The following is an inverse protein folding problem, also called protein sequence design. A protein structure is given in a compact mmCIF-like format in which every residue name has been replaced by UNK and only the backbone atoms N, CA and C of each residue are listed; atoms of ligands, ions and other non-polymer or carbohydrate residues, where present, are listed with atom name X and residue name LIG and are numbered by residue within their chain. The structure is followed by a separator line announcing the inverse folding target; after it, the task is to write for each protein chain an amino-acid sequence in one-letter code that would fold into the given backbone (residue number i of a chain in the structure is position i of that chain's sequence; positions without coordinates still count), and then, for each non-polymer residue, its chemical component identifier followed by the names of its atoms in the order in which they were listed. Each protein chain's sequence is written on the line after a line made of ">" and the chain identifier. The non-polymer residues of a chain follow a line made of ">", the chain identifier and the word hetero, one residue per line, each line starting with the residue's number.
data_IF_364572899769
#
_entry.id   IF_364572899769
#
_cell.length_a   1.000
_cell.length_b   1.000
_cell.length_c   1.000
_cell.angle_alpha   90.00
_cell.angle_beta   90.00
_cell.angle_gamma   90.00
#
_symmetry.space_group_name_H-M   'P 1'
#
loop_
_entity.id
_entity.type
_entity.pdbx_description
1 polymer ?
#
# COMPACT_ATOMS: atom_id res chain seq x y z
N UNK A 1 -14.22 -9.81 -6.76
CA UNK A 1 -12.92 -10.02 -6.64
C UNK A 1 -11.35 -9.69 -7.41
N UNK A 2 -11.37 -9.18 -8.24
CA UNK A 2 -10.44 -8.38 -9.07
C UNK A 2 -10.17 -7.12 -8.11
N UNK A 3 -10.54 -6.45 -7.64
CA UNK A 3 -10.57 -5.24 -6.80
C UNK A 3 -9.85 -5.65 -5.47
N UNK A 4 -10.62 -6.14 -4.96
CA UNK A 4 -9.97 -6.82 -3.68
C UNK A 4 -8.35 -7.35 -3.47
N UNK A 5 -7.66 -8.42 -5.19
CA UNK A 5 -6.56 -8.97 -5.30
C UNK A 5 -5.96 -7.64 -5.81
N UNK A 6 -6.54 -6.63 -6.42
CA UNK A 6 -5.59 -5.68 -6.38
C UNK A 6 -5.17 -4.54 -5.56
N UNK A 7 -5.80 -4.78 -4.55
CA UNK A 7 -5.92 -4.12 -2.80
C UNK A 7 -4.52 -4.77 -2.16
N UNK A 8 -4.83 -6.07 -2.44
CA UNK A 8 -3.83 -7.07 -1.63
C UNK A 8 -2.64 -6.46 -2.70
N UNK A 9 -2.31 -6.61 -3.64
CA UNK A 9 -1.04 -6.36 -4.23
C UNK A 9 -0.65 -4.68 -4.54
N UNK A 10 -1.01 -4.20 -4.36
CA UNK A 10 -0.64 -3.21 -3.70
C UNK A 10 -0.21 -2.60 -2.23
N UNK A 11 -0.53 -3.72 -1.22
CA UNK A 11 -0.14 -3.61 -0.04
C UNK A 11 0.84 -4.52 -0.07
N UNK A 12 1.05 -5.32 -0.60
CA UNK A 12 2.22 -6.04 -1.02
C UNK A 12 3.41 -5.25 -1.30
N UNK A 13 3.31 -4.71 -2.23
CA UNK A 13 4.00 -4.05 -3.36
C UNK A 13 4.61 -3.06 -2.18
N UNK A 14 4.18 -2.24 -1.46
CA UNK A 14 4.45 -1.08 -0.20
C UNK A 14 4.97 -2.02 0.68
N UNK A 15 4.83 -3.01 1.41
CA UNK A 15 5.02 -3.68 1.98
C UNK A 15 6.35 -4.34 1.98
N UNK A 16 6.96 -4.43 0.21
CA UNK A 16 8.33 -5.01 -0.50
C UNK A 16 9.23 -3.19 -0.41
N UNK A 17 8.10 -2.60 -0.67
CA UNK A 17 9.16 -0.89 -0.68
C UNK A 17 9.96 -0.91 1.17
N UNK A 18 8.93 -0.90 2.33
CA UNK A 18 9.32 -0.99 3.76
C UNK A 18 10.42 -1.65 3.80
N UNK A 19 10.58 -2.82 3.39
CA UNK A 19 11.32 -3.92 3.81
C UNK A 19 12.60 -3.50 3.14
N UNK A 20 12.91 -3.19 1.93
CA UNK A 20 13.91 -2.96 1.09
C UNK A 20 14.41 -1.74 1.72
N UNK A 21 13.91 -0.62 1.89
CA UNK A 21 14.29 0.54 2.78
C UNK A 21 14.73 -0.12 4.27
N UNK A 22 14.15 -0.98 5.11
CA UNK A 22 14.43 -1.40 6.41
C UNK A 22 15.84 -1.65 5.88
N UNK A 23 16.22 -2.52 4.90
CA UNK A 23 17.78 -3.11 4.54
C UNK A 23 18.47 -2.24 3.85
N UNK A 24 18.43 -1.02 3.32
CA UNK A 24 19.43 -0.24 2.89
C UNK A 24 19.67 0.65 3.94
N UNK A 25 18.77 0.81 5.06
CA UNK A 25 19.23 1.74 6.33
C UNK A 25 20.44 0.78 7.07
N UNK A 26 19.71 -0.88 7.29
CA UNK A 26 20.95 -1.79 7.57
C UNK A 26 22.33 -1.58 6.96
N UNK A 27 22.44 -1.50 5.39
CA UNK A 27 23.38 -1.53 5.22
C UNK A 27 24.19 -0.22 5.56
N UNK A 28 23.80 0.82 5.60
CA UNK A 28 24.49 1.83 6.18
C UNK A 28 24.88 2.14 7.68
N UNK A 29 23.88 1.21 8.34
CA UNK A 29 24.35 1.07 9.36
C UNK A 29 26.21 0.04 9.60
N UNK A 30 26.15 -0.64 8.59
CA UNK A 30 27.34 -1.76 8.64
C UNK A 30 28.55 -1.15 7.92
N UNK A 31 28.19 -0.15 6.99
CA UNK A 31 29.05 0.79 6.68
C UNK A 31 29.79 1.07 7.86
N UNK A 32 29.49 1.71 9.02
CA UNK A 32 30.41 2.29 10.11
C UNK A 32 31.21 0.80 10.38
N UNK A 33 30.45 0.04 10.27
CA UNK A 33 31.75 -1.39 10.85
C UNK A 33 32.84 -1.37 9.85
N UNK A 34 32.61 -1.30 8.76
CA UNK A 34 33.46 -1.46 7.53
C UNK A 34 34.78 -0.37 7.76
N UNK A 35 34.28 1.12 8.47
CA UNK A 35 35.11 2.05 9.08
C UNK A 35 35.86 1.46 10.25
N UNK A 36 35.80 0.51 10.67
CA UNK A 36 36.34 0.19 11.88
C UNK A 36 38.20 -0.19 11.57
N UNK A 37 38.64 0.27 12.63
CA UNK A 37 40.47 -0.43 12.06
C UNK A 37 40.27 -1.76 12.42
N UNK A 38 39.98 -2.78 12.89
CA UNK A 38 39.96 -4.49 13.03
C UNK A 38 39.14 -4.72 11.50
N UNK A 39 38.83 -4.12 10.79
CA UNK A 39 38.16 -4.64 9.66
C UNK A 39 39.17 -4.84 8.81
N UNK A 40 40.46 -4.06 8.60
CA UNK A 40 41.85 -3.85 7.82
C UNK A 40 42.89 -4.52 8.45
N UNK A 41 42.36 -5.47 9.74
CA UNK A 41 43.26 -5.96 10.30
C UNK A 41 43.01 -7.65 11.38
N UNK A 42 41.69 -7.57 11.53
CA UNK A 42 40.92 -8.88 11.63
C UNK A 42 40.69 -9.35 10.70
N UNK A 43 41.16 -10.49 9.84
CA UNK A 43 40.16 -11.85 8.99
C UNK A 43 38.97 -12.15 9.31
N UNK A 44 38.84 -12.44 10.55
CA UNK A 44 37.40 -12.74 11.54
C UNK A 44 36.48 -12.04 11.33
N UNK A 45 36.75 -10.57 11.58
CA UNK A 45 36.02 -9.76 11.75
C UNK A 45 35.78 -9.37 10.23
N UNK A 46 36.46 -9.06 9.50
CA UNK A 46 36.36 -8.53 8.13
C UNK A 46 35.25 -9.77 7.12
N UNK A 47 35.37 -10.67 7.75
CA UNK A 47 35.09 -11.99 6.79
C UNK A 47 32.99 -11.95 7.57
N UNK A 48 33.12 -11.21 8.94
CA UNK A 48 31.97 -11.71 9.45
C UNK A 48 31.10 -10.37 8.35
N UNK A 49 31.78 -9.30 8.57
CA UNK A 49 31.63 -8.05 7.87
C UNK A 49 30.66 -8.31 6.79
N UNK A 50 31.64 -8.74 5.69
CA UNK A 50 31.58 -9.13 4.04
C UNK A 50 30.26 -10.05 4.15
N UNK A 51 30.60 -10.75 4.74
CA UNK A 51 28.84 -11.79 5.01
C UNK A 51 27.49 -11.20 5.02
N UNK A 52 27.92 -10.55 6.29
CA UNK A 52 26.31 -9.89 6.49
C UNK A 52 26.19 -8.56 5.50
N UNK A 53 26.94 -7.69 4.54
CA UNK A 53 26.79 -7.25 3.60
C UNK A 53 26.34 -7.90 2.44
N UNK A 54 26.68 -8.97 2.18
CA UNK A 54 26.37 -9.63 0.85
C UNK A 54 24.90 -10.02 0.81
N UNK A 55 25.15 -11.16 2.19
CA UNK A 55 23.59 -11.24 2.74
C UNK A 55 22.56 -10.31 2.19
N UNK A 56 22.25 -9.34 2.69
CA UNK A 56 21.30 -7.89 2.84
C UNK A 56 21.86 -7.49 1.20
N UNK A 57 22.38 -7.50 0.73
CA UNK A 57 22.51 -7.06 -1.04
C UNK A 57 21.50 -8.23 -2.14
N UNK A 58 21.86 -9.69 -1.21
CA UNK A 58 21.15 -10.38 -1.81
C UNK A 58 19.78 -10.08 -1.77
N UNK A 59 19.38 -10.45 -0.56
CA UNK A 59 18.14 -9.72 -0.22
C UNK A 59 17.13 -8.52 -0.87
N UNK A 60 18.11 -7.77 -0.82
CA UNK A 60 17.50 -6.52 -1.87
C UNK A 60 17.29 -7.00 -3.07
N UNK A 61 18.33 -7.83 -4.05
CA UNK A 61 18.07 -7.96 -4.82
C UNK A 61 16.50 -8.98 -5.29
N UNK A 62 16.38 -9.58 -4.63
CA UNK A 62 15.19 -10.76 -4.39
C UNK A 62 14.12 -10.12 -4.02
N UNK A 63 13.85 -8.63 -3.45
CA UNK A 63 12.72 -8.47 -2.84
C UNK A 63 12.54 -7.14 -4.41
N UNK A 64 13.79 -6.95 -4.87
CA UNK A 64 13.83 -5.87 -6.05
C UNK A 64 12.71 -7.17 -7.44
N UNK A 65 13.09 -8.43 -7.42
CA UNK A 65 12.74 -8.97 -8.60
C UNK A 65 11.00 -9.15 -8.03
N UNK A 66 10.87 -9.18 -6.84
CA UNK A 66 9.81 -9.34 -6.67
C UNK A 66 8.63 -8.29 -6.39
N UNK A 67 9.30 -7.10 -6.51
CA UNK A 67 8.80 -5.97 -6.75
C UNK A 67 8.18 -5.81 -8.16
N UNK A 68 9.19 -5.99 -9.06
CA UNK A 68 9.10 -6.21 -10.50
C UNK A 68 7.76 -6.71 -10.86
N UNK A 69 7.88 -7.98 -10.17
CA UNK A 69 6.85 -9.09 -11.23
C UNK A 69 5.38 -9.07 -10.43
N UNK A 70 5.45 -8.01 -8.99
CA UNK A 70 4.14 -7.62 -8.63
C UNK A 70 3.77 -6.22 -9.32
N UNK A 71 4.48 -5.59 -10.01
CA UNK A 71 4.35 -4.70 -10.65
C UNK A 71 3.56 -4.80 -12.57
N UNK A 72 4.18 -5.73 -12.87
CA UNK A 72 3.58 -6.44 -14.04
C UNK A 72 2.08 -7.48 -13.95
N UNK A 73 1.88 -7.24 -12.38
CA UNK A 73 0.52 -7.77 -12.16
C UNK A 73 -0.78 -6.71 -11.76
N UNK A 74 -0.12 -5.53 -11.16
CA UNK A 74 -0.74 -4.56 -10.91
C UNK A 74 -1.44 -3.43 -11.73
N UNK A 75 -2.94 -3.68 -12.26
CA UNK A 75 -3.36 -2.82 -13.57
C UNK A 75 -3.20 -0.92 -12.43
N UNK A 76 -2.59 -0.80 -13.21
CA UNK A 76 -2.11 1.03 -14.17
C UNK A 76 -3.33 2.02 -14.38
N UNK A 77 -3.83 3.36 -14.19
CA UNK A 77 -4.61 3.32 -13.31
C UNK A 77 -5.12 2.70 -12.13
N UNK A 78 -5.75 2.65 -10.53
CA UNK A 78 -6.17 1.63 -10.12
C UNK A 78 -7.81 1.94 -10.55
N UNK A 79 -8.17 1.10 -10.31
CA UNK A 79 -9.81 0.88 -10.74
C UNK A 79 -10.55 2.19 -10.59
N UNK A 80 -10.64 2.20 -9.37
CA UNK A 80 -11.17 4.14 -8.67
C UNK A 80 -11.14 5.23 -9.08
N UNK A 81 -9.38 5.20 -9.46
CA UNK A 81 -8.64 6.65 -10.38
C UNK A 81 -9.59 5.71 -11.77
N UNK A 82 -9.45 5.18 -12.46
CA UNK A 82 -9.44 4.44 -13.96
C UNK A 82 -10.79 5.31 -13.66
N UNK A 83 -12.20 5.09 -13.25
CA UNK A 83 -13.31 5.21 -13.33
C UNK A 83 -13.59 6.26 -12.92
N UNK A 84 -12.65 7.22 -12.46
CA UNK A 84 -12.90 8.69 -12.42
C UNK A 84 -12.49 9.71 -13.10
N UNK A 85 -11.69 8.85 -13.74
CA UNK A 85 -10.92 9.36 -15.33
C UNK A 85 -11.87 8.91 -16.21
N UNK A 86 -13.18 7.92 -16.34
CA UNK A 86 -13.76 7.72 -16.90
C UNK A 86 -15.45 8.64 -16.73
N UNK A 87 -15.51 9.30 -15.82
CA UNK A 87 -16.58 10.14 -14.92
C UNK A 87 -16.24 11.56 -15.98
N UNK A 88 -15.10 12.10 -15.79
CA UNK A 88 -14.62 12.98 -15.87
C UNK A 88 -14.59 12.89 -17.61
N UNK A 89 -14.32 12.30 -18.51
CA UNK A 89 -14.71 11.96 -19.97
C UNK A 89 -16.00 12.04 -20.36
N UNK A 90 -16.72 11.61 -19.48
CA UNK A 90 -18.51 11.56 -19.52
C UNK A 90 -18.66 12.76 -19.43
N UNK A 91 -18.60 13.90 -18.80
CA UNK A 91 -18.79 14.80 -18.11
C UNK A 91 -18.22 15.88 -19.81
N UNK A 92 -16.98 16.12 -19.88
CA UNK A 92 -16.59 16.47 -21.03
C UNK A 92 -17.24 16.43 -22.23
N UNK A 93 -17.58 15.11 -22.88
CA UNK A 93 -18.38 15.06 -23.67
C UNK A 93 -19.40 15.19 -23.73
N UNK A 94 -20.28 14.97 -22.31
CA UNK A 94 -21.64 16.04 -22.27
C UNK A 94 -22.08 17.56 -22.58
N UNK A 95 -20.57 18.26 -22.23
CA UNK A 95 -20.44 19.58 -21.90
C UNK A 95 -20.37 19.69 -23.68
N UNK A 96 -19.37 19.11 -24.58
CA UNK A 96 -18.98 19.22 -25.42
C UNK A 96 -20.07 19.06 -26.67
N UNK A 97 -20.79 17.98 -26.02
CA UNK A 97 -22.40 17.85 -27.16
C UNK A 97 -23.45 18.91 -26.78
N UNK A 98 -23.35 19.20 -25.54
CA UNK A 98 -24.31 20.51 -25.28
C UNK A 98 -23.65 22.12 -26.23
N UNK A 99 -22.69 22.15 -26.05
CA UNK A 99 -21.84 23.40 -26.98
C UNK A 99 -22.03 23.22 -28.65
N UNK A 100 -22.01 21.58 -29.30
CA UNK A 100 -22.41 21.51 -30.65
C UNK A 100 -23.76 21.47 -30.81
N UNK A 101 -24.63 21.11 -29.92
CA UNK A 101 -25.93 21.35 -30.50
C UNK A 101 -26.57 22.49 -30.28
N UNK A 102 -26.24 23.72 -29.75
CA UNK A 102 -26.20 25.14 -29.46
C UNK A 102 -25.62 25.50 -30.57
N UNK A 103 -24.58 24.96 -31.36
CA UNK A 103 -24.02 25.84 -32.63
C UNK A 103 -24.63 24.92 -33.52
N UNK A 104 -25.92 24.25 -33.62
CA UNK A 104 -26.78 23.94 -34.71
C UNK A 104 -26.19 22.70 -35.33
N UNK A 105 -24.77 22.15 -34.62
CA UNK A 105 -24.07 20.70 -35.41
C UNK A 105 -24.35 19.51 -35.04
N UNK A 106 -25.65 19.33 -34.23
CA UNK A 106 -26.28 17.93 -33.90
C UNK A 106 -27.38 18.28 -34.11
N UNK A 107 -28.17 17.37 -34.67
CA UNK A 107 -29.73 17.95 -34.82
C UNK A 107 -30.47 17.31 -32.98
N UNK A 108 -31.87 18.02 -33.13
CA UNK A 108 -32.42 17.68 -31.45
C UNK A 108 -32.25 16.48 -31.22
N UNK A 109 -32.96 15.19 -31.76
CA UNK A 109 -33.20 14.02 -31.96
C UNK A 109 -31.83 13.36 -31.40
N UNK A 110 -30.51 13.25 -32.36
CA UNK A 110 -29.55 12.48 -31.86
C UNK A 110 -29.11 13.34 -30.62
N UNK A 111 -29.26 14.39 -30.34
CA UNK A 111 -28.48 15.58 -29.26
C UNK A 111 -29.22 14.73 -27.91
N UNK A 112 -30.82 14.66 -28.07
CA UNK A 112 -30.90 14.03 -27.01
C UNK A 112 -30.68 12.48 -26.46
N UNK A 113 -30.90 11.54 -27.37
CA UNK A 113 -30.26 10.38 -27.23
C UNK A 113 -29.39 10.09 -27.15
N UNK A 114 -28.02 10.92 -27.14
CA UNK A 114 -26.83 11.09 -26.95
C UNK A 114 -26.75 11.58 -25.54
N UNK A 115 -27.25 12.58 -25.07
CA UNK A 115 -27.11 13.31 -23.91
C UNK A 115 -28.02 11.88 -22.98
N UNK A 116 -28.86 11.79 -23.24
CA UNK A 116 -29.53 10.26 -22.33
C UNK A 116 -28.48 9.23 -21.74
N UNK A 117 -28.00 8.51 -22.98
CA UNK A 117 -26.92 7.43 -23.00
C UNK A 117 -25.70 8.11 -22.24
N UNK A 118 -25.07 9.16 -22.35
CA UNK A 118 -23.81 9.80 -21.64
C UNK A 118 -24.26 9.70 -20.31
N UNK A 119 -25.36 10.31 -19.64
CA UNK A 119 -25.81 10.33 -18.29
C UNK A 119 -26.01 9.08 -18.07
N UNK A 120 -26.97 8.50 -18.62
CA UNK A 120 -26.65 6.93 -17.90
C UNK A 120 -25.61 6.26 -17.66
N UNK A 121 -24.62 6.17 -18.91
CA UNK A 121 -23.12 5.32 -18.69
C UNK A 121 -22.65 6.26 -17.16
N UNK A 122 -22.58 7.58 -17.22
CA UNK A 122 -21.99 8.53 -16.31
C UNK A 122 -22.64 8.03 -15.02
N UNK A 123 -23.85 7.88 -14.66
CA UNK A 123 -24.19 7.29 -13.36
C UNK A 123 -24.24 5.92 -13.10
N UNK A 124 -23.75 4.85 -13.99
CA UNK A 124 -23.36 3.66 -14.06
C UNK A 124 -21.68 3.54 -12.76
N UNK A 125 -20.85 4.78 -13.83
CA UNK A 125 -20.08 4.64 -13.36
C UNK A 125 -19.80 5.65 -11.68
N UNK A 126 -20.61 6.42 -11.57
CA UNK A 126 -20.58 6.98 -10.43
C UNK A 126 -21.03 6.15 -8.94
N UNK A 127 -22.14 4.98 -9.39
CA UNK A 127 -22.43 4.15 -8.84
C UNK A 127 -21.43 3.23 -8.26
N UNK A 128 -20.89 2.71 -9.61
CA UNK A 128 -19.48 1.42 -9.09
C UNK A 128 -18.63 2.14 -8.88
N UNK A 129 -18.23 3.31 -8.67
CA UNK A 129 -17.41 4.12 -7.96
C UNK A 129 -17.37 3.95 -6.12
N UNK A 130 -18.52 4.43 -6.15
CA UNK A 130 -19.35 4.94 -4.86
C UNK A 130 -19.15 3.33 -4.13
N UNK A 131 -19.63 2.21 -4.46
CA UNK A 131 -19.79 1.11 -4.03
C UNK A 131 -18.14 0.17 -3.57
N UNK A 132 -17.42 0.85 -4.82
CA UNK A 132 -15.78 0.66 -4.48
C UNK A 132 -15.20 0.93 -3.33
N UNK A 133 -15.93 2.51 -3.36
CA UNK A 133 -15.01 3.56 -2.46
C UNK A 133 -15.65 2.49 -0.84
N UNK A 134 -16.80 2.34 -0.87
CA UNK A 134 -17.50 1.88 0.36
C UNK A 134 -17.06 0.82 1.13
N UNK A 135 -16.80 0.08 0.47
CA UNK A 135 -15.92 -1.87 0.23
C UNK A 135 -14.58 -1.39 0.98
N UNK A 136 -13.90 -0.41 -0.02
CA UNK A 136 -12.71 0.22 0.84
C UNK A 136 -12.55 0.51 1.89
N UNK A 137 -13.97 1.35 2.32
CA UNK A 137 -14.11 1.88 3.66
C UNK A 137 -14.10 1.01 5.02
N UNK A 138 -14.99 0.16 4.63
CA UNK A 138 -15.25 -0.83 5.67
C UNK A 138 -13.85 -1.89 5.65
N UNK A 139 -13.41 -2.31 4.66
CA UNK A 139 -11.85 -2.69 5.45
C UNK A 139 -10.75 -2.13 5.86
N UNK A 140 -10.88 -0.48 5.55
CA UNK A 140 -10.22 0.60 6.23
C UNK A 140 -10.43 0.52 7.73
N UNK A 141 -12.00 0.33 7.60
CA UNK A 141 -12.40 0.60 9.31
C UNK A 141 -11.91 -0.98 10.11
N UNK A 142 -11.82 -1.97 9.36
CA UNK A 142 -11.81 -3.05 10.22
C UNK A 142 -10.18 -3.23 10.27
N UNK A 143 -9.45 -3.00 9.90
CA UNK A 143 -8.32 -2.74 10.18
C UNK A 143 -7.74 -2.08 11.00
N UNK A 144 -8.27 -0.66 11.38
CA UNK A 144 -8.64 0.18 12.43
C UNK A 144 -9.21 -0.37 13.64
N UNK A 145 -9.95 -1.55 13.27
CA UNK A 145 -10.65 -2.24 14.88
C UNK A 145 -9.05 -3.20 15.22
N UNK A 146 -8.86 -3.99 14.01
CA UNK A 146 -7.76 -4.96 14.23
C UNK A 146 -6.20 -4.28 14.83
N UNK A 147 -5.70 -3.08 14.45
CA UNK A 147 -4.33 -1.84 15.26
C UNK A 147 -5.16 -1.98 16.49
N UNK A 148 -6.24 -1.30 17.20
CA UNK A 148 -6.67 -0.98 18.66
C UNK A 148 -6.82 -2.42 19.76
N UNK A 149 -6.99 -2.99 18.49
CA UNK A 149 -6.96 -4.55 19.70
C UNK A 149 -5.44 -5.21 19.78
N UNK A 150 -4.89 -5.12 18.57
CA UNK A 150 -3.04 -5.07 18.74
C UNK A 150 -2.91 -3.99 19.85
N UNK A 151 -2.65 -2.78 20.13
CA UNK A 151 -2.22 -2.10 21.12
C UNK A 151 -2.98 -2.48 22.44
N UNK A 152 -4.54 -2.49 22.39
CA UNK A 152 -4.76 -3.52 23.77
C UNK A 152 -4.07 -4.72 23.99
N UNK A 153 -3.87 -5.90 23.47
CA UNK A 153 -3.20 -6.64 23.75
C UNK A 153 -1.54 -6.58 24.14
N UNK A 154 -1.21 -5.25 23.39
CA UNK A 154 0.32 -4.74 23.54
C UNK A 154 0.42 -4.05 24.81
N UNK A 155 -0.46 -3.20 25.47
CA UNK A 155 -0.32 -2.78 26.67
C UNK A 155 -0.90 -3.96 27.77
N UNK A 156 -1.62 -4.86 27.77
CA UNK A 156 -1.97 -5.88 28.49
C UNK A 156 -0.59 -6.68 28.47
N UNK A 157 -0.29 -6.91 27.55
CA UNK A 157 1.53 -7.61 27.95
C UNK A 157 2.47 -6.88 28.62
N UNK A 158 2.20 -5.55 28.58
CA UNK A 158 3.23 -4.38 29.95
C UNK A 158 2.86 -4.78 30.79
N UNK A 159 1.11 -4.69 30.92
CA UNK A 159 0.98 -4.58 32.08
C UNK A 159 1.54 -6.25 33.08
N UNK A 160 1.05 -6.81 32.14
CA UNK A 160 1.56 -8.46 32.99
C UNK A 160 2.84 -8.48 33.32
N UNK A 161 3.67 -8.02 32.18
CA UNK A 161 5.04 -7.77 32.81
C UNK A 161 5.35 -6.81 34.22
N UNK A 162 4.94 -5.81 34.29
CA UNK A 162 5.07 -4.91 35.52
C UNK A 162 4.18 -5.77 36.47
N UNK A 163 3.55 -6.59 36.22
CA UNK A 163 2.79 -7.40 37.87
C UNK A 163 3.78 -8.93 37.89
N UNK A 164 5.21 -8.76 36.85
CA UNK A 164 5.83 -9.90 37.30
C UNK A 164 5.44 -11.45 36.57
N UNK A 165 4.18 -11.28 36.06
CA UNK A 165 3.66 -12.71 35.38
C UNK A 165 4.60 -13.28 34.44
N UNK A 166 5.49 -12.31 33.57
CA UNK A 166 6.05 -12.49 32.59
C UNK A 166 7.90 -12.49 32.77
N UNK A 167 8.40 -12.94 32.09
CA UNK A 167 10.27 -12.91 32.17
C UNK A 167 10.57 -11.65 31.27
N UNK A 168 11.19 -11.14 31.50
CA UNK A 168 12.10 -9.96 30.79
C UNK A 168 12.23 -10.03 29.09
N UNK A 169 13.13 -11.82 28.99
CA UNK A 169 12.87 -12.01 28.05
C UNK A 169 11.43 -12.28 26.93
N UNK A 170 10.42 -12.75 27.63
CA UNK A 170 9.24 -13.35 27.21
C UNK A 170 8.56 -11.86 26.80
N UNK A 171 8.63 -10.71 27.71
CA UNK A 171 7.80 -9.76 27.30
C UNK A 171 8.46 -9.07 25.95
N UNK A 172 9.72 -8.89 26.03
CA UNK A 172 10.76 -8.11 24.47
C UNK A 172 10.48 -8.99 23.31
N UNK A 173 10.17 -10.66 23.14
CA UNK A 173 10.02 -11.18 22.34
C UNK A 173 8.60 -10.62 21.78
N UNK A 174 7.56 -10.87 22.71
CA UNK A 174 6.28 -10.38 22.25
C UNK A 174 5.87 -8.95 22.13
N UNK A 175 6.74 -8.21 22.54
CA UNK A 175 6.76 -6.45 22.41
C UNK A 175 7.01 -6.46 21.47
N UNK A 176 7.94 -6.71 20.43
CA UNK A 176 9.20 -6.53 19.09
C UNK A 176 8.00 -7.50 18.46
N UNK A 177 7.16 -8.41 18.50
CA UNK A 177 6.25 -9.21 17.48
C UNK A 177 4.93 -8.12 17.54
N UNK A 178 4.65 -7.64 18.33
CA UNK A 178 3.37 -6.36 18.57
C UNK A 178 3.40 -5.30 17.74
N UNK A 179 4.94 -5.12 17.90
CA UNK A 179 5.21 -3.34 17.25
C UNK A 179 5.61 -3.58 15.56
N UNK A 180 6.02 -4.84 15.17
CA UNK A 180 6.10 -5.26 13.74
C UNK A 180 4.43 -5.60 13.08
N UNK A 181 3.71 -6.32 13.83
CA UNK A 181 1.95 -6.20 13.30
C UNK A 181 1.60 -4.84 13.48
N UNK A 182 1.71 -3.79 14.29
CA UNK A 182 1.05 -2.59 14.55
C UNK A 182 1.90 -1.96 13.09
N UNK A 183 3.04 -1.83 12.94
CA UNK A 183 3.78 -1.08 11.69
C UNK A 183 2.75 -1.54 10.51
N UNK A 184 3.38 -3.29 10.37
CA UNK A 184 2.35 -3.86 8.81
C UNK A 184 0.85 -3.34 8.75
N UNK A 185 -0.20 -3.54 10.52
CA UNK A 185 -1.60 -2.52 9.42
C UNK A 185 -1.59 -1.24 9.28
N UNK A 186 -0.30 -0.62 9.90
CA UNK A 186 -0.65 0.65 10.04
C UNK A 186 -0.08 1.39 7.87
N UNK A 187 0.84 0.09 7.37
CA UNK A 187 0.89 0.41 5.90
C UNK A 187 -0.25 -0.07 5.56
N UNK A 188 -0.68 -1.22 6.06
CA UNK A 188 -2.28 -1.65 5.39
C UNK A 188 -3.01 -0.56 4.84
N UNK A 189 -3.31 0.04 5.98
CA UNK A 189 -4.18 1.42 6.36
C UNK A 189 -4.16 2.10 5.71
N UNK A 190 -2.80 2.67 5.51
CA UNK A 190 -1.95 4.21 5.01
C UNK A 190 -1.93 4.07 3.47
N UNK A 191 -1.47 2.46 2.82
CA UNK A 191 -1.81 2.20 1.43
C UNK A 191 -3.37 1.89 0.71
N UNK A 192 -4.14 1.43 1.45
CA UNK A 192 -5.77 1.67 1.08
C UNK A 192 -6.13 2.55 1.59
N UNK A 193 -5.94 3.88 1.98
CA UNK A 193 -6.60 5.15 2.25
C UNK A 193 -5.70 6.17 0.90
N UNK A 194 -4.69 5.83 -0.04
CA UNK A 194 -3.75 6.44 -1.01
C UNK A 194 -4.73 5.69 -1.52
N UNK A 195 -4.90 4.77 -2.12
CA UNK A 195 -6.25 4.17 -2.99
C UNK A 195 -7.34 5.19 -2.93
N UNK A 196 -8.17 5.35 -2.04
CA UNK A 196 -9.31 5.72 -2.22
C UNK A 196 -9.25 7.21 -2.52
N UNK A 197 -8.10 8.13 -2.71
CA UNK A 197 -8.34 9.23 -3.08
C UNK A 197 -8.31 9.48 -4.93
#
# INVERSE_FOLDING_TARGET
>A
FEVKEQMILNIEYNDIKLNKQILVDKLKEIQTAIKDPRYDVDEEYNRSINVKVTAIKTLIAELKQKETDLEEKMEKPFIVQRIQEDIDTKIFQLKNLSQQHRLHKVDKDSFESLREKYKQEKAVLETEREDLTIGMKLWIKELKMEKAELKTKKNLNKGRFSAKELSEEDYEAKNKDYEIKLKKIELKIKTLVDLTK
#
